data_IF_977499530735
#
_entry.id   IF_977499530735
#
_cell.length_a   1.000
_cell.length_b   1.000
_cell.length_c   1.000
_cell.angle_alpha   90.00
_cell.angle_beta   90.00
_cell.angle_gamma   90.00
#
_symmetry.space_group_name_H-M   'P 1'
#
loop_
_entity.id
_entity.type
_entity.pdbx_description
1 polymer ?
#
# COMPACT_ATOMS: atom_id res chain seq x y z
N UNK A 1 -1.18 16.90 16.17
CA UNK A 1 -1.29 18.32 15.04
C UNK A 1 -0.89 19.35 15.89
N UNK A 2 -0.18 20.33 15.57
CA UNK A 2 0.61 20.92 16.57
C UNK A 2 0.86 22.37 15.23
N UNK A 3 0.14 23.50 15.68
CA UNK A 3 0.09 24.46 14.58
C UNK A 3 1.12 25.69 15.48
N UNK A 4 2.06 26.10 14.77
CA UNK A 4 2.47 27.41 16.07
C UNK A 4 2.70 29.18 14.98
N UNK A 5 2.73 29.96 15.37
CA UNK A 5 2.76 30.84 15.02
C UNK A 5 3.97 32.17 15.55
N UNK A 6 5.09 31.89 15.75
CA UNK A 6 5.83 32.53 16.03
C UNK A 6 6.20 34.11 15.88
N UNK A 7 6.46 34.10 14.79
CA UNK A 7 6.14 35.98 13.91
C UNK A 7 5.12 35.98 13.45
N UNK A 8 4.25 37.15 12.81
CA UNK A 8 3.59 37.67 11.86
C UNK A 8 3.93 37.22 10.68
N UNK A 9 2.77 36.71 9.77
CA UNK A 9 3.28 35.78 8.82
C UNK A 9 3.64 34.61 8.21
N UNK A 10 4.45 33.99 9.62
CA UNK A 10 4.75 32.40 9.83
C UNK A 10 4.21 31.63 10.64
N UNK A 11 3.92 30.62 9.72
CA UNK A 11 2.72 29.41 9.94
C UNK A 11 3.76 28.60 9.81
N UNK A 12 3.76 27.75 11.54
CA UNK A 12 4.39 26.57 11.09
C UNK A 12 3.36 25.22 11.92
N UNK A 13 3.12 24.44 10.92
CA UNK A 13 2.57 23.00 11.15
C UNK A 13 3.36 22.22 10.87
N UNK A 14 3.17 20.58 12.18
CA UNK A 14 3.93 19.58 12.32
C UNK A 14 2.78 18.75 12.90
N UNK A 15 2.33 17.26 11.66
CA UNK A 15 1.18 16.34 11.90
C UNK A 15 2.17 15.16 12.01
N UNK A 16 1.78 14.54 13.14
CA UNK A 16 2.30 13.49 13.42
C UNK A 16 1.02 12.02 12.98
N UNK A 17 1.26 11.05 12.22
CA UNK A 17 0.00 9.87 12.34
C UNK A 17 0.21 8.68 12.23
N UNK A 18 -0.28 7.90 13.26
CA UNK A 18 -0.16 6.09 13.14
C UNK A 18 -1.17 5.58 12.84
N UNK A 19 -1.04 4.61 11.83
CA UNK A 19 -2.09 3.82 11.43
C UNK A 19 -1.87 2.30 11.69
N UNK A 20 -2.37 1.52 12.21
CA UNK A 20 -2.28 0.16 12.33
C UNK A 20 -3.64 -0.72 12.24
N UNK A 21 -3.61 -1.23 11.26
CA UNK A 21 -4.94 -2.12 10.78
C UNK A 21 -4.41 -3.82 11.37
N UNK A 22 -5.76 -4.32 11.29
CA UNK A 22 -5.19 -5.91 11.46
C UNK A 22 -6.47 -7.00 10.56
N UNK A 23 -6.37 -7.55 9.70
CA UNK A 23 -7.12 -8.30 9.11
C UNK A 23 -7.14 -9.56 9.02
N UNK A 24 -7.68 -10.37 9.24
CA UNK A 24 -7.52 -12.04 9.65
C UNK A 24 -9.30 -12.69 8.58
N UNK A 25 -8.13 -13.23 7.53
CA UNK A 25 -9.27 -14.01 6.59
C UNK A 25 -9.32 -15.67 7.28
N UNK A 26 -10.44 -16.16 7.12
CA UNK A 26 -10.41 -17.44 7.46
C UNK A 26 -11.19 -17.96 6.53
N UNK A 27 -10.57 -19.42 6.13
CA UNK A 27 -11.54 -20.57 5.23
C UNK A 27 -11.61 -21.77 5.68
N UNK A 28 -12.73 -22.33 5.89
CA UNK A 28 -13.06 -23.53 6.42
C UNK A 28 -13.89 -24.66 5.43
N UNK A 29 -13.06 -25.81 5.41
CA UNK A 29 -13.10 -26.39 4.53
C UNK A 29 -13.63 -28.20 5.74
N UNK A 30 -15.22 -27.98 6.13
CA UNK A 30 -15.25 -28.75 6.68
C UNK A 30 -15.02 -30.61 6.56
N UNK A 31 -14.94 -31.56 7.76
CA UNK A 31 -14.89 -33.11 7.36
C UNK A 31 -15.62 -33.35 6.53
N UNK A 32 -16.79 -32.78 6.37
CA UNK A 32 -17.84 -33.70 4.81
C UNK A 32 -18.12 -32.73 3.88
N UNK A 33 -16.87 -31.91 3.57
CA UNK A 33 -17.05 -31.15 2.23
C UNK A 33 -16.68 -32.10 1.37
N UNK A 34 -17.08 -32.00 0.16
CA UNK A 34 -16.37 -32.79 -1.21
C UNK A 34 -15.17 -32.38 -1.03
N UNK A 35 -14.04 -31.49 -1.12
CA UNK A 35 -13.22 -31.35 -0.44
C UNK A 35 -12.02 -32.21 0.13
N UNK A 36 -12.56 -32.24 1.64
CA UNK A 36 -11.92 -33.38 2.17
C UNK A 36 -12.45 -34.69 2.09
N UNK A 37 -13.41 -34.85 1.45
CA UNK A 37 -14.07 -36.42 0.80
C UNK A 37 -12.89 -36.77 -0.28
N UNK A 38 -12.75 -35.84 -0.93
CA UNK A 38 -11.94 -36.63 -2.21
C UNK A 38 -10.26 -36.67 -1.40
N UNK A 39 -10.18 -36.36 -0.30
CA UNK A 39 -8.47 -36.97 0.38
C UNK A 39 -9.40 -38.47 0.40
N UNK A 40 -10.39 -38.85 0.34
CA UNK A 40 -10.96 -40.05 1.15
C UNK A 40 -11.18 -41.05 0.20
N UNK A 41 -11.94 -40.45 -0.95
CA UNK A 41 -12.66 -41.44 -1.94
C UNK A 41 -11.65 -42.54 -2.89
N UNK A 42 -12.87 -43.82 -2.25
CA UNK A 42 -12.00 -45.27 -3.00
C UNK A 42 -11.44 -46.16 -2.17
N UNK A 43 -11.30 -45.36 -0.64
CA UNK A 43 -10.48 -45.72 0.34
C UNK A 43 -11.24 -47.39 0.82
N UNK A 44 -12.68 -47.19 0.86
CA UNK A 44 -13.82 -48.62 0.36
C UNK A 44 -13.00 -49.46 -0.45
N UNK A 45 -12.59 -50.91 -0.36
CA UNK A 45 -12.60 -51.53 -1.30
C UNK A 45 -13.49 -52.36 -2.54
N UNK A 46 -14.58 -51.18 -2.24
CA UNK A 46 -15.63 -52.02 -3.50
C UNK A 46 -15.31 -51.24 -4.21
N UNK A 47 -14.72 -49.49 -4.17
CA UNK A 47 -14.27 -48.64 -4.87
C UNK A 47 -12.86 -48.42 -5.75
N UNK A 48 -12.43 -50.23 -5.62
CA UNK A 48 -10.95 -49.91 -6.18
C UNK A 48 -10.53 -48.82 -7.71
N UNK A 49 -11.40 -48.66 -8.72
CA UNK A 49 -11.29 -48.13 -9.51
C UNK A 49 -11.28 -46.21 -9.25
N UNK A 50 -12.09 -45.82 -8.63
CA UNK A 50 -11.79 -44.46 -7.97
C UNK A 50 -10.38 -44.72 -6.82
N UNK A 51 -10.07 -45.34 -6.43
CA UNK A 51 -9.15 -45.47 -5.24
C UNK A 51 -7.62 -45.57 -6.26
N UNK A 52 -8.11 -46.56 -7.47
CA UNK A 52 -6.64 -46.33 -8.19
C UNK A 52 -6.26 -45.27 -9.25
N UNK A 53 -6.99 -44.36 -9.03
CA UNK A 53 -7.24 -42.98 -10.16
C UNK A 53 -7.15 -42.09 -9.10
N UNK A 54 -7.19 -41.86 -7.62
CA UNK A 54 -7.19 -41.01 -7.10
C UNK A 54 -5.80 -40.72 -6.45
N UNK A 55 -5.02 -39.81 -7.31
CA UNK A 55 -4.00 -39.25 -6.34
C UNK A 55 -3.63 -38.31 -5.26
N UNK A 56 -4.67 -38.17 -4.82
CA UNK A 56 -4.37 -37.96 -3.13
C UNK A 56 -4.25 -38.97 -2.20
N UNK A 57 -4.68 -39.85 -2.73
CA UNK A 57 -4.17 -41.42 -1.86
C UNK A 57 -2.78 -41.00 -1.77
N UNK A 58 -2.13 -41.72 -0.74
CA UNK A 58 -0.51 -41.86 -0.16
C UNK A 58 -0.30 -43.26 -0.47
N UNK A 59 0.55 -43.88 -1.64
CA UNK A 59 0.89 -45.38 -1.32
C UNK A 59 2.95 -44.84 -1.28
N UNK A 60 2.45 -46.00 -0.44
CA UNK A 60 4.03 -46.45 0.59
C UNK A 60 5.33 -46.61 -0.94
N UNK A 61 6.40 -45.86 -1.21
CA UNK A 61 7.16 -46.42 -2.18
C UNK A 61 8.05 -47.26 -1.74
N UNK A 62 7.88 -47.71 -0.73
CA UNK A 62 8.69 -48.27 -0.40
C UNK A 62 8.41 -50.30 0.12
N UNK A 63 6.91 -50.15 0.01
CA UNK A 63 6.38 -51.37 0.20
C UNK A 63 5.38 -51.44 -1.23
N UNK A 64 6.24 -52.35 -2.96
CA UNK A 64 5.42 -52.54 -3.64
C UNK A 64 4.03 -53.20 -3.45
N UNK A 65 3.76 -54.09 -2.56
CA UNK A 65 2.31 -54.12 -2.42
C UNK A 65 1.44 -53.24 -1.51
N UNK A 66 1.53 -52.11 -0.96
CA UNK A 66 1.18 -51.54 -0.10
C UNK A 66 -0.01 -50.81 -0.90
N UNK A 67 -1.15 -50.48 -0.42
CA UNK A 67 -2.48 -50.02 -0.69
C UNK A 67 -2.56 -48.88 -0.39
N UNK A 68 -3.03 -48.11 -1.83
CA UNK A 68 -3.47 -46.56 -1.38
C UNK A 68 -3.78 -46.07 -0.12
N UNK A 69 -3.64 -45.46 0.48
CA UNK A 69 -4.33 -45.00 1.81
C UNK A 69 -4.64 -43.38 1.84
N UNK A 70 -5.39 -43.17 2.68
CA UNK A 70 -5.48 -41.53 2.89
C UNK A 70 -4.39 -41.24 3.88
N UNK A 71 -4.15 -40.04 3.69
CA UNK A 71 -3.21 -39.02 4.89
C UNK A 71 -3.91 -38.46 5.71
N UNK A 72 -5.47 -38.16 5.16
CA UNK A 72 -6.30 -37.39 5.64
C UNK A 72 -7.43 -37.80 6.47
N UNK A 73 -7.32 -39.03 7.11
CA UNK A 73 -8.56 -40.44 6.96
C UNK A 73 -10.23 -39.50 7.59
N UNK A 74 -9.40 -38.03 8.91
CA UNK A 74 -10.69 -37.64 9.25
C UNK A 74 -10.35 -36.15 9.13
N UNK A 75 -11.29 -35.33 9.38
CA UNK A 75 -11.11 -33.79 9.36
C UNK A 75 -11.22 -32.61 8.42
N UNK A 76 -11.34 -31.54 7.95
CA UNK A 76 -11.41 -30.83 7.08
C UNK A 76 -10.10 -29.88 6.79
N UNK A 77 -9.79 -28.84 6.62
CA UNK A 77 -8.85 -28.27 6.28
C UNK A 77 -9.17 -27.03 6.70
N UNK A 78 -8.08 -26.21 7.23
CA UNK A 78 -8.09 -24.80 7.84
C UNK A 78 -7.62 -24.20 7.29
N UNK A 79 -7.67 -22.74 6.69
CA UNK A 79 -6.66 -21.66 5.81
C UNK A 79 -6.70 -20.66 6.70
N UNK A 80 -5.97 -19.96 7.32
CA UNK A 80 -5.60 -18.54 8.38
C UNK A 80 -4.78 -17.92 7.41
N UNK A 81 -5.22 -16.34 6.90
CA UNK A 81 -4.30 -15.82 6.72
C UNK A 81 -4.64 -14.30 7.51
N UNK A 82 -3.46 -13.49 7.75
CA UNK A 82 -3.21 -12.87 8.99
C UNK A 82 -2.69 -11.22 8.38
N UNK A 83 -2.71 -10.52 7.96
CA UNK A 83 -2.51 -9.16 6.76
C UNK A 83 -2.47 -8.41 8.55
N UNK A 84 -1.02 -7.57 8.26
CA UNK A 84 -0.97 -6.57 9.83
C UNK A 84 -0.06 -5.53 8.88
N UNK A 85 -0.95 -4.34 9.27
CA UNK A 85 -0.14 -3.17 8.57
C UNK A 85 0.23 -2.09 9.45
N UNK A 86 1.14 -1.42 9.67
CA UNK A 86 1.65 -0.61 10.80
C UNK A 86 2.17 0.73 9.80
N UNK A 87 1.97 1.86 10.14
CA UNK A 87 2.08 3.12 9.32
C UNK A 87 2.25 4.13 10.08
N UNK A 88 3.43 5.08 9.96
CA UNK A 88 4.12 6.06 10.76
C UNK A 88 4.14 7.29 9.72
N UNK A 89 3.45 8.27 9.39
CA UNK A 89 3.65 9.07 8.92
C UNK A 89 4.11 10.96 9.77
N UNK A 90 4.82 11.36 9.22
CA UNK A 90 5.08 12.60 9.69
C UNK A 90 5.30 13.59 8.65
N UNK A 91 4.30 14.84 8.97
CA UNK A 91 4.93 16.20 8.03
C UNK A 91 4.96 17.12 8.91
N UNK A 92 6.15 18.10 8.32
CA UNK A 92 6.15 19.27 8.93
C UNK A 92 6.34 20.46 8.08
N UNK A 93 5.75 21.50 7.76
CA UNK A 93 5.79 22.50 6.91
C UNK A 93 5.94 23.80 7.97
N UNK A 94 6.72 24.96 7.31
CA UNK A 94 6.65 26.70 7.79
C UNK A 94 6.15 27.02 5.81
N UNK A 95 5.19 27.85 6.45
CA UNK A 95 4.66 28.71 5.32
C UNK A 95 4.89 30.52 6.03
N UNK A 96 5.43 31.37 4.86
CA UNK A 96 5.68 32.60 5.33
C UNK A 96 5.40 33.05 4.49
N UNK A 97 3.90 34.54 4.81
CA UNK A 97 3.23 35.20 3.88
C UNK A 97 3.75 36.70 4.21
N UNK A 98 4.41 37.59 3.46
CA UNK A 98 4.57 39.17 3.41
C UNK A 98 4.32 39.84 2.43
N UNK A 99 3.17 40.93 2.42
CA UNK A 99 2.93 41.75 1.67
C UNK A 99 3.61 43.32 2.21
N UNK A 100 4.20 44.17 1.39
CA UNK A 100 5.05 45.46 1.48
C UNK A 100 4.37 46.29 0.33
N UNK A 101 4.08 47.49 0.66
CA UNK A 101 3.22 48.17 0.08
C UNK A 101 2.19 47.82 -0.55
N UNK A 102 1.26 47.04 -0.13
CA UNK A 102 0.05 46.94 -1.08
C UNK A 102 0.22 46.69 -2.40
N UNK A 103 1.38 46.38 -2.97
CA UNK A 103 1.79 46.45 -4.05
C UNK A 103 3.19 45.10 -4.37
N UNK A 104 3.81 44.31 -3.56
CA UNK A 104 4.66 43.08 -3.84
C UNK A 104 3.67 41.78 -2.04
N UNK A 105 3.35 40.52 -3.13
CA UNK A 105 2.96 39.94 -2.27
C UNK A 105 3.77 38.91 -2.59
N UNK A 106 4.31 38.11 -1.23
CA UNK A 106 5.09 36.69 -1.67
C UNK A 106 4.69 35.89 -0.51
N UNK A 107 4.54 34.98 -1.04
CA UNK A 107 4.35 33.58 0.02
C UNK A 107 5.31 31.90 -0.23
N UNK A 108 5.61 31.66 0.56
CA UNK A 108 7.27 31.09 0.14
C UNK A 108 6.50 29.88 1.34
N UNK A 109 6.08 28.46 1.07
CA UNK A 109 6.01 27.45 2.00
C UNK A 109 7.33 26.41 1.53
N UNK A 110 7.80 25.29 2.65
CA UNK A 110 8.43 24.27 2.60
C UNK A 110 8.33 23.75 3.97
N UNK A 111 8.74 22.31 3.70
CA UNK A 111 7.91 21.05 4.34
C UNK A 111 8.99 19.99 4.01
N UNK A 112 8.87 18.88 5.16
CA UNK A 112 9.31 17.67 4.76
C UNK A 112 8.54 16.79 5.32
N UNK A 113 8.22 15.41 4.68
CA UNK A 113 7.42 14.29 4.72
C UNK A 113 8.30 13.18 5.13
N UNK A 114 7.61 11.89 5.98
CA UNK A 114 8.19 10.87 6.34
C UNK A 114 7.29 10.01 6.23
N UNK A 115 7.61 8.69 5.51
CA UNK A 115 6.63 8.15 5.79
C UNK A 115 7.16 6.41 6.04
N UNK A 116 6.64 5.81 7.15
CA UNK A 116 7.55 4.34 7.32
C UNK A 116 5.96 3.35 7.34
N UNK A 117 5.70 2.58 6.15
CA UNK A 117 5.11 1.54 6.12
C UNK A 117 5.54 0.20 6.59
N UNK A 118 4.80 -0.52 7.61
CA UNK A 118 5.60 -2.34 7.54
C UNK A 118 3.93 -2.82 7.14
N UNK A 119 3.79 -3.68 6.00
CA UNK A 119 2.85 -4.64 5.79
C UNK A 119 3.61 -6.27 6.26
N UNK A 120 2.86 -7.25 6.53
CA UNK A 120 2.91 -8.57 7.13
C UNK A 120 1.81 -9.48 7.21
N UNK A 121 2.30 -10.17 6.28
CA UNK A 121 1.20 -11.24 5.67
C UNK A 121 1.73 -12.80 5.90
N UNK A 122 1.12 -13.35 7.02
CA UNK A 122 1.29 -14.89 7.93
C UNK A 122 0.22 -15.72 7.26
N UNK A 123 0.33 -16.18 6.30
CA UNK A 123 -0.55 -17.72 6.12
C UNK A 123 0.15 -19.19 6.18
N UNK A 124 -1.11 -19.96 7.17
CA UNK A 124 -1.31 -21.09 7.37
C UNK A 124 -2.38 -22.46 7.09
N UNK A 125 -1.73 -23.10 6.93
CA UNK A 125 -2.82 -24.10 6.41
C UNK A 125 -2.68 -25.18 7.26
N UNK A 126 -3.81 -25.55 7.87
CA UNK A 126 -4.15 -26.95 8.76
C UNK A 126 -4.66 -28.21 8.42
N UNK A 127 -4.32 -28.95 7.79
CA UNK A 127 -5.03 -30.26 7.23
C UNK A 127 -5.27 -31.50 8.42
N UNK A 128 -6.19 -31.59 7.80
CA UNK A 128 -7.12 -32.91 8.85
C UNK A 128 -6.87 -32.39 10.05
N UNK A 129 -7.82 -31.09 9.70
CA UNK A 129 -8.64 -30.01 11.59
C UNK A 129 -9.81 -30.95 11.64
N UNK A 130 -9.68 -30.79 12.75
CA UNK A 130 -10.90 -31.58 13.24
C UNK A 130 -11.77 -30.75 14.43
N UNK A 131 -12.74 -29.99 13.61
CA UNK A 131 -13.42 -29.03 14.30
C UNK A 131 -13.83 -29.49 15.96
N UNK A 132 -14.54 -30.12 15.85
CA UNK A 132 -15.69 -30.57 16.77
C UNK A 132 -14.54 -30.82 18.24
N UNK A 133 -13.22 -31.13 18.17
CA UNK A 133 -12.44 -30.96 19.47
C UNK A 133 -11.60 -29.96 19.89
N UNK A 134 -11.90 -28.65 19.53
CA UNK A 134 -11.57 -27.65 19.70
C UNK A 134 -10.31 -27.33 18.37
N UNK A 135 -10.51 -27.68 17.20
CA UNK A 135 -9.61 -27.30 16.24
C UNK A 135 -8.11 -27.53 16.45
N UNK A 136 -8.11 -29.05 16.17
CA UNK A 136 -6.55 -29.56 16.19
C UNK A 136 -6.26 -29.75 14.89
N UNK A 137 -5.34 -29.69 13.99
CA UNK A 137 -4.58 -30.24 12.58
C UNK A 137 -3.98 -31.98 13.14
N UNK A 138 -4.24 -32.41 12.50
CA UNK A 138 -3.36 -33.53 11.80
C UNK A 138 -2.59 -33.33 11.86
N UNK A 139 -1.02 -34.26 12.97
CA UNK A 139 0.11 -34.24 13.16
C UNK A 139 0.89 -35.60 11.97
N UNK A 140 0.48 -36.03 11.12
CA UNK A 140 0.88 -37.16 10.59
C UNK A 140 1.88 -36.28 9.48
N UNK A 141 3.28 -37.20 9.31
CA UNK A 141 4.43 -36.75 8.76
C UNK A 141 3.82 -37.09 7.53
N UNK A 142 3.15 -38.33 6.96
CA UNK A 142 2.91 -38.06 5.51
C UNK A 142 1.53 -37.55 4.66
N UNK A 143 1.11 -37.10 5.65
CA UNK A 143 0.16 -35.45 4.94
C UNK A 143 0.95 -34.76 4.98
N UNK A 144 1.80 -33.70 5.90
CA UNK A 144 2.80 -32.93 5.33
C UNK A 144 3.81 -33.05 3.96
N UNK A 145 4.35 -34.41 3.91
CA UNK A 145 5.04 -34.89 2.72
C UNK A 145 3.96 -34.60 1.53
N UNK A 146 2.81 -35.07 1.80
CA UNK A 146 2.35 -35.13 0.34
C UNK A 146 2.02 -33.78 -0.08
N UNK A 147 1.50 -32.86 1.29
CA UNK A 147 0.77 -31.56 0.68
C UNK A 147 1.81 -30.95 0.22
N UNK A 148 3.24 -30.64 0.69
CA UNK A 148 4.68 -30.02 0.41
C UNK A 148 4.78 -30.41 -1.14
N UNK A 149 4.71 -31.28 -1.66
CA UNK A 149 5.14 -32.03 -2.80
C UNK A 149 3.75 -31.72 -3.69
N UNK A 150 2.55 -31.52 -3.14
CA UNK A 150 0.86 -30.60 -4.54
C UNK A 150 1.44 -29.14 -4.35
N UNK A 151 2.55 -28.79 -3.65
CA UNK A 151 2.80 -27.34 -3.66
C UNK A 151 2.09 -26.65 -2.35
N UNK A 152 1.30 -27.11 -1.86
CA UNK A 152 0.78 -26.35 -0.39
C UNK A 152 2.37 -25.44 0.34
N UNK A 153 1.71 -24.35 1.18
CA UNK A 153 2.43 -23.65 1.85
C UNK A 153 1.91 -23.98 3.28
N UNK A 154 2.36 -25.29 4.30
CA UNK A 154 1.92 -25.02 5.39
C UNK A 154 2.09 -23.64 6.35
N UNK A 155 3.29 -23.11 6.19
CA UNK A 155 3.12 -21.43 6.85
C UNK A 155 4.12 -20.67 6.32
N UNK A 156 3.70 -19.46 5.91
CA UNK A 156 4.47 -19.07 5.44
C UNK A 156 4.56 -16.72 6.14
N UNK A 157 5.56 -16.52 5.79
CA UNK A 157 5.65 -14.59 6.31
C UNK A 157 6.24 -14.12 5.29
N UNK A 158 5.05 -13.12 4.76
CA UNK A 158 5.73 -12.19 3.45
C UNK A 158 6.26 -10.77 4.39
N UNK A 159 7.13 -10.25 4.77
CA UNK A 159 7.08 -9.00 5.42
C UNK A 159 7.69 -7.89 4.24
N UNK A 160 6.76 -6.86 4.05
CA UNK A 160 7.23 -5.77 3.36
C UNK A 160 6.83 -4.20 4.06
N UNK A 161 8.40 -3.97 3.30
CA UNK A 161 8.69 -2.67 3.81
C UNK A 161 8.28 -1.65 2.82
N UNK A 162 8.18 -0.31 2.99
CA UNK A 162 8.04 0.79 2.50
C UNK A 162 8.25 1.83 3.32
N UNK A 163 9.47 2.46 3.24
CA UNK A 163 10.20 3.89 3.52
C UNK A 163 10.49 4.82 2.67
N UNK A 164 9.53 6.31 2.60
CA UNK A 164 9.84 7.22 2.01
C UNK A 164 10.02 8.51 2.58
N UNK A 165 10.22 9.41 2.29
CA UNK A 165 10.98 10.78 2.49
C UNK A 165 10.81 11.70 1.81
N UNK A 166 10.47 12.64 1.75
CA UNK A 166 10.34 13.70 0.43
C UNK A 166 10.60 15.46 1.52
N UNK A 167 11.60 16.33 0.57
CA UNK A 167 11.54 17.35 0.89
C UNK A 167 10.84 18.51 -0.22
N UNK A 168 10.20 19.35 0.08
CA UNK A 168 9.62 20.76 -1.12
C UNK A 168 9.59 21.84 -0.87
N UNK A 169 9.45 22.35 -1.77
CA UNK A 169 9.37 24.41 -1.17
C UNK A 169 8.64 24.78 -2.89
N UNK A 170 7.69 25.53 -2.33
CA UNK A 170 7.51 26.09 -3.52
C UNK A 170 7.37 27.50 -3.14
N UNK A 171 6.90 28.77 -3.66
CA UNK A 171 7.84 29.96 -3.37
C UNK A 171 6.42 31.09 -4.70
N UNK A 172 6.13 31.35 -4.41
CA UNK A 172 5.13 32.74 -5.38
C UNK A 172 5.31 33.83 -4.82
N UNK A 173 5.28 34.85 -6.14
CA UNK A 173 6.01 36.48 -5.79
C UNK A 173 4.60 37.08 -6.69
N UNK A 174 3.66 37.71 -6.77
CA UNK A 174 2.79 39.09 -7.02
C UNK A 174 3.61 40.07 -7.36
N UNK A 175 3.71 40.91 -7.80
CA UNK A 175 3.81 42.39 -8.16
C UNK A 175 2.22 42.77 -9.14
N UNK A 176 1.99 43.56 -7.97
CA UNK A 176 1.04 44.69 -8.47
C UNK A 176 -0.77 43.85 -8.59
N UNK A 177 -0.29 42.67 -8.29
CA UNK A 177 -1.33 41.58 -8.34
C UNK A 177 -1.29 41.14 -10.57
N UNK A 178 -0.81 42.25 -10.96
CA UNK A 178 -0.67 42.18 -12.34
C UNK A 178 0.54 40.80 -13.24
N UNK A 179 1.68 40.65 -12.54
CA UNK A 179 2.48 39.36 -12.63
C UNK A 179 2.85 38.87 -12.07
N UNK A 180 2.30 37.57 -11.55
CA UNK A 180 2.66 36.03 -10.63
C UNK A 180 3.86 35.57 -11.24
N UNK A 181 4.98 35.04 -10.26
CA UNK A 181 5.57 34.07 -10.84
C UNK A 181 5.65 33.11 -9.68
N UNK A 182 5.55 31.84 -9.81
CA UNK A 182 5.65 30.63 -9.36
C UNK A 182 6.58 29.42 -9.80
N UNK A 183 7.28 28.93 -8.55
CA UNK A 183 8.73 27.81 -8.40
C UNK A 183 7.70 27.24 -7.15
N UNK A 184 8.04 25.65 -7.51
CA UNK A 184 7.86 24.60 -6.97
C UNK A 184 9.35 23.78 -6.89
N UNK A 185 9.59 23.54 -5.90
CA UNK A 185 10.84 22.14 -6.29
C UNK A 185 10.67 20.62 -5.09
N UNK A 186 10.27 19.66 -5.58
CA UNK A 186 10.33 18.70 -4.71
C UNK A 186 11.45 17.50 -5.01
N UNK A 187 12.03 17.22 -3.70
CA UNK A 187 12.96 16.10 -3.71
C UNK A 187 12.54 14.79 -3.10
N UNK A 188 12.03 13.29 -3.84
CA UNK A 188 11.65 12.47 -2.88
C UNK A 188 12.36 11.27 -3.28
N UNK A 189 12.42 10.76 -1.85
CA UNK A 189 13.06 9.22 -2.37
C UNK A 189 12.29 7.83 -1.29
N UNK A 190 12.02 6.77 -1.66
CA UNK A 190 11.59 5.29 -1.24
C UNK A 190 12.02 4.45 -1.67
N UNK A 191 12.47 3.55 -0.41
CA UNK A 191 12.93 2.12 -1.14
C UNK A 191 12.36 1.27 -2.24
N UNK A 192 11.29 1.96 -2.79
CA UNK A 192 10.51 1.35 -3.86
C UNK A 192 10.75 1.31 -4.98
N UNK A 193 11.92 2.65 -5.51
CA UNK A 193 12.20 2.93 -6.46
C UNK A 193 13.51 2.32 -6.94
N UNK A 194 13.86 1.70 -7.81
CA UNK A 194 15.76 1.24 -8.40
C UNK A 194 16.06 0.65 -7.39
N UNK A 195 17.13 -0.29 -7.26
CA UNK A 195 17.87 -1.13 -7.24
C UNK A 195 19.34 -0.45 -6.51
N UNK A 196 19.63 1.23 -6.76
CA UNK A 196 20.91 1.44 -6.89
C UNK A 196 20.02 2.51 -6.49
N UNK A 197 21.31 3.58 -5.19
CA UNK A 197 20.95 4.31 -4.15
C UNK A 197 20.57 5.84 -5.01
N UNK A 198 21.25 6.06 -5.75
CA UNK A 198 20.73 6.81 -6.27
C UNK A 198 19.52 7.07 -7.57
N UNK A 199 19.35 5.80 -7.81
CA UNK A 199 17.90 5.79 -8.73
C UNK A 199 16.66 5.72 -7.79
N UNK A 200 17.13 6.13 -6.75
CA UNK A 200 15.98 6.01 -5.54
C UNK A 200 15.27 7.42 -4.97
N UNK A 201 16.14 8.74 -5.39
CA UNK A 201 15.87 9.80 -5.33
C UNK A 201 15.71 10.55 -6.64
N UNK A 202 14.37 11.36 -6.44
CA UNK A 202 13.88 11.64 -7.59
C UNK A 202 13.29 13.36 -7.79
N UNK A 203 14.48 14.41 -8.31
CA UNK A 203 13.86 15.54 -7.88
C UNK A 203 12.76 16.01 -9.19
N UNK A 204 11.97 17.03 -8.55
CA UNK A 204 10.52 17.39 -9.29
C UNK A 204 10.65 18.86 -9.47
N UNK A 205 10.74 19.74 -10.41
CA UNK A 205 10.49 21.25 -10.07
C UNK A 205 9.28 21.57 -11.55
N UNK A 206 8.99 22.91 -11.37
CA UNK A 206 7.64 23.53 -11.84
C UNK A 206 8.43 25.18 -11.60
N UNK A 207 8.17 25.44 -13.11
CA UNK A 207 8.20 27.40 -13.07
C UNK A 207 7.25 27.55 -13.84
N UNK A 208 6.63 28.38 -13.26
CA UNK A 208 4.99 29.60 -14.09
C UNK A 208 5.22 30.65 -13.53
N UNK A 209 4.50 31.62 -15.04
CA UNK A 209 4.44 32.75 -14.35
C UNK A 209 3.09 33.26 -15.11
N UNK A 210 2.76 34.33 -14.74
CA UNK A 210 0.95 34.50 -15.27
C UNK A 210 1.11 36.61 -14.81
N UNK A 211 0.64 36.56 -15.98
CA UNK A 211 0.28 37.88 -16.45
C UNK A 211 -0.97 38.33 -16.80
N UNK A 212 -1.58 38.85 -15.58
CA UNK A 212 -2.83 39.54 -14.86
C UNK A 212 -3.57 40.84 -16.34
N UNK A 213 -3.71 40.80 -17.24
CA UNK A 213 -3.64 41.44 -18.31
C UNK A 213 -5.26 43.12 -17.95
N UNK A 214 -6.01 42.15 -17.27
CA UNK A 214 -7.11 43.03 -16.42
C UNK A 214 -6.69 43.78 -15.72
N UNK A 215 -5.75 43.76 -14.86
CA UNK A 215 -5.27 44.33 -14.34
C UNK A 215 -4.22 46.03 -14.25
N UNK A 216 -3.88 46.30 -15.79
CA UNK A 216 -3.10 47.18 -16.42
C UNK A 216 -4.89 48.04 -16.72
N UNK A 217 -3.92 48.99 -16.80
CA UNK A 217 -4.27 50.48 -17.16
C UNK A 217 -5.24 50.58 -18.13
N UNK A 218 -4.25 50.36 -19.41
CA UNK A 218 -4.73 50.52 -20.75
C UNK A 218 -5.98 49.15 -20.89
N UNK A 219 -5.90 48.16 -20.24
CA UNK A 219 -7.45 47.12 -20.13
C UNK A 219 -8.30 47.60 -19.45
N UNK A 220 -8.43 48.52 -18.37
CA UNK A 220 -9.68 48.76 -17.70
C UNK A 220 -10.00 50.42 -18.70
N UNK A 221 -9.35 50.97 -19.04
CA UNK A 221 -9.54 52.17 -19.96
C UNK A 221 -10.07 52.22 -21.27
N UNK A 222 -9.50 50.81 -22.00
CA UNK A 222 -10.44 50.31 -23.30
C UNK A 222 -11.44 49.42 -23.10
N UNK A 223 -11.21 48.70 -22.18
CA UNK A 223 -11.89 47.54 -22.49
C UNK A 223 -13.24 47.30 -21.66
N UNK A 224 -14.33 47.35 -22.30
CA UNK A 224 -15.63 47.17 -21.49
C UNK A 224 -15.75 46.22 -21.11
N UNK A 225 -15.95 46.32 -19.77
CA UNK A 225 -16.04 45.05 -18.72
C UNK A 225 -17.33 44.13 -18.18
N UNK A 226 -17.91 44.69 -19.13
CA UNK A 226 -19.52 43.73 -19.74
C UNK A 226 -18.97 42.75 -20.74
N UNK A 227 -17.97 43.07 -22.31
CA UNK A 227 -17.83 42.52 -23.11
C UNK A 227 -16.30 41.43 -22.22
N UNK A 228 -15.89 41.80 -21.51
CA UNK A 228 -14.33 41.25 -21.33
C UNK A 228 -13.59 41.66 -19.46
N UNK A 229 -14.28 41.19 -18.78
CA UNK A 229 -14.07 41.37 -17.33
C UNK A 229 -12.72 40.83 -16.71
N UNK A 230 -12.19 39.93 -17.40
CA UNK A 230 -10.68 38.80 -16.91
C UNK A 230 -9.88 38.65 -18.24
N UNK A 231 -8.87 38.70 -18.30
CA UNK A 231 -7.64 38.36 -19.23
C UNK A 231 -5.94 38.14 -18.13
N UNK A 232 -6.02 36.26 -18.58
CA UNK A 232 -4.65 36.35 -17.79
C UNK A 232 -4.17 35.55 -18.82
N UNK A 233 -2.74 35.52 -19.00
CA UNK A 233 -1.97 35.16 -20.15
C UNK A 233 -0.91 34.58 -19.05
N UNK A 234 -0.79 33.08 -18.94
CA UNK A 234 -0.39 31.69 -18.14
C UNK A 234 0.93 31.09 -19.17
N UNK A 235 2.38 30.71 -18.40
CA UNK A 235 3.26 29.66 -18.80
C UNK A 235 3.14 28.83 -18.27
N UNK A 236 3.97 27.93 -18.11
CA UNK A 236 4.50 26.98 -16.96
C UNK A 236 5.63 25.97 -17.88
N UNK A 237 6.73 25.54 -17.25
CA UNK A 237 7.48 24.37 -17.50
C UNK A 237 8.12 23.81 -16.58
N UNK A 238 8.18 22.17 -16.55
CA UNK A 238 8.50 21.17 -16.16
C UNK A 238 9.32 20.21 -16.17
#
# INVERSE_FOLDING_TARGET
ELNWKPIKGLDINALGAYRYQSSVQQHYVKDNSNQANAYRAGIDPEDATIRDSNSFLYTDPDDPNALPVSVMPQGGIYYNDTYTVSQYDFRGTATYNKTWNNTHIFNIMGGLEVSSTDRKSIGWEGWGFVYDNGGVPSLDYKLFKQQIEEGHTYYAISPSYRRSFAAFANATYSYKARYVLNGTIRYEGTNKLGMSRNSRWLPTWNVSGAWNAHEEGFFREKVDPRVLSHATARVSYS
#
